data_IF_246376223017
#
_entry.id   IF_246376223017
#
_cell.length_a   1.000
_cell.length_b   1.000
_cell.length_c   1.000
_cell.angle_alpha   90.00
_cell.angle_beta   90.00
_cell.angle_gamma   90.00
#
_symmetry.space_group_name_H-M   'P 1'
#
loop_
_entity.id
_entity.type
_entity.pdbx_description
1 polymer ?
#
# COMPACT_ATOMS: atom_id res chain seq x y z
N UNK A 1 -2.85 -13.18 24.84
CA UNK A 1 -1.63 -12.30 24.72
C UNK A 1 -2.00 -10.66 24.56
N UNK A 2 -1.26 -10.16 24.33
CA UNK A 2 -1.47 -8.39 23.25
C UNK A 2 -1.02 -9.29 22.18
N UNK A 3 -1.26 -8.77 20.89
CA UNK A 3 -1.09 -8.81 19.32
C UNK A 3 0.09 -8.20 19.51
N UNK A 4 1.47 -8.60 19.03
CA UNK A 4 2.93 -8.26 18.75
C UNK A 4 2.97 -6.92 17.84
N UNK A 5 2.05 -6.56 16.65
CA UNK A 5 2.04 -5.86 15.74
C UNK A 5 2.25 -4.74 16.00
N UNK A 6 3.77 -3.87 15.29
CA UNK A 6 4.09 -2.57 15.53
C UNK A 6 3.73 -1.72 14.40
N UNK A 7 3.67 -2.23 12.86
CA UNK A 7 3.76 -2.02 11.49
C UNK A 7 2.76 -2.34 10.75
N UNK A 8 2.36 -1.36 10.00
CA UNK A 8 0.83 -2.00 9.23
C UNK A 8 1.15 -1.91 7.34
N UNK A 9 1.20 -2.47 6.02
CA UNK A 9 1.73 -2.10 5.02
C UNK A 9 0.48 -2.98 4.48
N UNK A 10 -0.10 -1.59 3.34
CA UNK A 10 -1.23 -1.68 2.95
C UNK A 10 -0.61 -1.77 1.40
N UNK A 11 -1.29 -2.78 0.54
CA UNK A 11 -1.01 -3.09 -0.85
C UNK A 11 -1.79 -1.84 -1.30
N UNK A 12 -1.63 -1.41 -2.90
CA UNK A 12 -1.82 -0.93 -3.85
C UNK A 12 -3.00 -1.36 -4.62
N UNK A 13 -4.06 -0.50 -4.92
CA UNK A 13 -5.44 -1.21 -5.31
C UNK A 13 -6.70 -0.82 -5.55
N UNK A 14 -6.05 0.69 -6.27
CA UNK A 14 -7.16 1.58 -6.67
C UNK A 14 -8.02 2.08 -5.74
N UNK A 15 -10.06 1.76 -6.52
CA UNK A 15 -10.88 2.42 -5.95
C UNK A 15 -10.99 0.88 -4.71
N UNK A 16 -10.58 -0.23 -5.12
CA UNK A 16 -10.41 -1.16 -3.95
C UNK A 16 -9.92 -1.08 -2.40
N UNK A 17 -8.97 -0.03 -2.13
CA UNK A 17 -8.70 0.12 -1.32
C UNK A 17 -9.33 0.75 -0.16
N UNK A 18 -11.04 0.98 0.00
CA UNK A 18 -12.15 1.07 0.74
C UNK A 18 -12.27 0.36 1.72
N UNK A 19 -12.51 -1.15 0.96
CA UNK A 19 -12.11 -2.43 1.91
C UNK A 19 -11.32 -2.22 3.04
N UNK A 20 -10.05 -1.81 3.40
CA UNK A 20 -9.18 -1.62 4.16
C UNK A 20 -10.21 -0.69 5.70
N UNK A 21 -11.00 0.05 5.25
CA UNK A 21 -12.17 0.73 6.40
C UNK A 21 -12.97 -0.45 6.80
N UNK A 22 -13.30 -1.75 6.59
CA UNK A 22 -13.43 -2.95 7.62
C UNK A 22 -12.24 -4.00 7.89
N UNK A 23 -11.13 -4.27 7.45
CA UNK A 23 -10.21 -4.38 7.79
C UNK A 23 -9.61 -3.61 9.44
N UNK A 24 -9.98 -1.94 9.33
CA UNK A 24 -9.76 -1.05 10.19
C UNK A 24 -10.65 -1.44 11.57
N UNK A 25 -11.41 -1.38 11.05
CA UNK A 25 -12.70 -1.74 12.57
C UNK A 25 -12.77 -2.88 13.11
N UNK A 26 -11.56 -4.12 12.77
CA UNK A 26 -11.82 -4.91 13.10
C UNK A 26 -10.07 -5.04 14.19
N UNK A 27 -9.48 -4.44 13.57
CA UNK A 27 -8.26 -3.92 14.19
C UNK A 27 -8.02 -3.09 15.55
N UNK A 28 -9.20 -1.97 15.06
CA UNK A 28 -9.97 -1.24 16.29
C UNK A 28 -10.26 -1.42 17.63
N UNK A 29 -11.26 -2.99 17.37
CA UNK A 29 -12.15 -3.39 18.11
C UNK A 29 -11.44 -4.07 19.55
N UNK A 30 -9.88 -5.03 18.54
CA UNK A 30 -8.85 -5.61 19.16
C UNK A 30 -7.65 -5.01 19.65
N UNK A 31 -7.87 -3.65 19.91
CA UNK A 31 -6.79 -2.70 20.49
C UNK A 31 -5.61 -2.97 19.86
N UNK A 32 -5.76 -3.20 18.33
CA UNK A 32 -4.11 -3.20 17.64
C UNK A 32 -3.60 -2.09 17.42
N UNK A 33 -4.86 -1.20 16.62
CA UNK A 33 -4.46 0.09 16.26
C UNK A 33 -3.41 0.74 17.22
N UNK A 34 -3.72 0.75 18.60
CA UNK A 34 -2.86 1.53 19.42
C UNK A 34 -1.36 0.89 19.53
N UNK A 35 -1.40 0.09 19.15
CA UNK A 35 0.22 -0.67 19.63
C UNK A 35 1.16 0.16 18.06
N UNK A 36 0.20 0.49 17.00
CA UNK A 36 1.10 0.93 15.85
C UNK A 36 2.18 1.69 15.32
N UNK A 37 3.19 1.50 15.27
CA UNK A 37 4.38 2.87 15.59
C UNK A 37 4.67 3.33 14.17
N UNK A 38 4.38 2.14 12.87
CA UNK A 38 4.75 2.46 11.52
C UNK A 38 3.64 1.59 10.87
N UNK A 39 3.47 2.57 9.39
CA UNK A 39 2.79 2.60 8.28
C UNK A 39 3.14 2.38 7.12
N UNK A 40 3.04 1.91 5.80
CA UNK A 40 3.52 1.32 5.15
C UNK A 40 2.57 1.65 3.82
N UNK A 41 2.90 1.70 2.54
CA UNK A 41 2.03 1.54 1.12
C UNK A 41 2.28 2.04 -0.10
N UNK A 42 1.57 1.26 -0.56
CA UNK A 42 1.95 1.31 -2.57
C UNK A 42 0.42 2.05 -2.85
N UNK A 43 0.52 3.25 -3.52
CA UNK A 43 -1.18 3.50 -3.84
C UNK A 43 -2.21 4.24 -3.54
N UNK A 44 -2.79 3.00 -3.65
CA UNK A 44 -4.46 3.07 -2.66
C UNK A 44 -3.85 2.98 -0.88
N UNK A 45 -2.86 1.96 -1.16
CA UNK A 45 -2.53 1.36 0.10
C UNK A 45 -1.89 2.66 0.83
N UNK A 46 -0.74 3.47 0.42
CA UNK A 46 -0.63 5.08 0.77
C UNK A 46 -1.30 5.69 1.03
N UNK A 47 -2.23 6.16 0.77
CA UNK A 47 -3.76 6.66 1.39
C UNK A 47 -4.25 5.92 2.26
N UNK A 48 -4.13 4.71 2.81
CA UNK A 48 -4.91 4.59 3.96
C UNK A 48 -3.71 3.96 5.20
N UNK A 49 -2.32 4.10 4.65
CA UNK A 49 -1.25 4.65 5.50
C UNK A 49 -1.16 5.88 6.08
N UNK A 50 -1.38 6.87 5.27
CA UNK A 50 -2.01 8.10 5.86
C UNK A 50 -2.81 7.89 6.67
N UNK A 51 -4.13 7.82 6.25
CA UNK A 51 -5.43 8.17 7.20
C UNK A 51 -4.78 7.04 8.69
N UNK A 52 -4.67 6.21 8.80
CA UNK A 52 -3.75 5.40 9.72
C UNK A 52 -2.91 6.23 10.40
N UNK A 53 -1.79 6.42 10.11
CA UNK A 53 -0.44 7.12 10.49
C UNK A 53 -0.76 8.50 10.89
N UNK A 54 -1.71 9.69 10.46
CA UNK A 54 -2.14 10.71 10.87
C UNK A 54 -3.40 10.43 12.22
N UNK A 55 -3.50 9.44 12.49
CA UNK A 55 -4.53 9.33 13.90
C UNK A 55 -6.18 9.42 13.25
N UNK A 56 -6.03 9.21 11.99
CA UNK A 56 -7.71 9.85 11.65
C UNK A 56 -8.84 7.79 12.43
N UNK A 57 -9.57 8.27 13.21
CA UNK A 57 -10.74 7.32 13.37
C UNK A 57 -11.38 6.66 11.95
N UNK A 58 -11.52 5.14 12.36
CA UNK A 58 -12.22 4.63 11.53
C UNK A 58 -13.42 5.45 11.32
N UNK A 59 -13.89 5.97 12.06
CA UNK A 59 -15.21 6.88 11.39
C UNK A 59 -14.62 7.73 10.12
N UNK A 60 -13.97 8.47 11.24
CA UNK A 60 -13.51 9.47 10.21
C UNK A 60 -12.92 8.75 9.08
N UNK A 61 -12.59 7.70 8.72
CA UNK A 61 -11.20 7.33 7.40
C UNK A 61 -12.61 6.80 6.28
N UNK A 62 -13.69 5.76 7.43
CA UNK A 62 -15.07 5.78 6.09
C UNK A 62 -15.74 6.84 5.59
N UNK A 63 -15.82 8.01 6.17
CA UNK A 63 -16.35 8.92 5.98
C UNK A 63 -15.62 9.66 5.07
N UNK A 64 -14.22 9.93 4.80
CA UNK A 64 -13.29 10.28 4.14
C UNK A 64 -13.22 9.67 2.54
N UNK A 65 -13.41 7.83 3.03
CA UNK A 65 -13.00 7.43 1.68
C UNK A 65 -14.46 7.39 0.53
N UNK A 66 -15.65 7.19 1.93
CA UNK A 66 -16.76 7.37 1.15
C UNK A 66 -16.86 8.68 0.05
N UNK A 67 -16.53 9.82 0.75
CA UNK A 67 -16.70 10.92 0.41
C UNK A 67 -15.37 11.10 -1.26
N UNK A 68 -14.64 10.36 -1.48
CA UNK A 68 -13.85 10.55 -2.60
C UNK A 68 -14.16 10.27 -4.21
N UNK A 69 -14.66 11.23 -4.82
CA UNK A 69 -14.90 10.85 -5.74
C UNK A 69 -14.11 10.53 -6.94
N UNK A 70 -13.72 8.78 -7.08
CA UNK A 70 -12.89 8.78 -8.25
C UNK A 70 -12.93 9.17 -9.47
N UNK A 71 -14.10 9.34 -9.75
CA UNK A 71 -14.21 10.08 -10.98
C UNK A 71 -13.87 11.61 -10.90
N UNK A 72 -13.67 12.65 -10.39
CA UNK A 72 -12.74 13.56 -10.35
C UNK A 72 -10.75 13.30 -10.15
N UNK A 73 -10.85 12.27 -9.93
CA UNK A 73 -9.67 11.85 -10.29
C UNK A 73 -8.89 11.99 -11.99
N UNK A 74 -9.86 11.33 -12.45
CA UNK A 74 -10.01 11.33 -14.17
C UNK A 74 -10.04 12.92 -14.54
N UNK A 75 -9.56 13.49 -13.72
CA UNK A 75 -9.44 15.09 -14.04
C UNK A 75 -8.57 15.59 -15.43
N UNK A 76 -9.35 17.06 -16.13
CA UNK A 76 -9.29 17.12 -17.15
C UNK A 76 -9.12 16.62 -18.89
N UNK A 77 -10.47 15.83 -19.13
CA UNK A 77 -10.15 15.41 -20.12
C UNK A 77 -11.39 16.14 -20.74
N UNK A 78 -10.48 17.34 -21.06
CA UNK A 78 -11.14 18.34 -22.42
C UNK A 78 -10.49 18.13 -23.87
N UNK A 79 -10.71 17.10 -23.98
CA UNK A 79 -10.44 17.18 -25.80
C UNK A 79 -9.49 16.23 -26.02
N UNK A 80 -9.46 14.74 -26.92
CA UNK A 80 -8.55 13.92 -27.68
C UNK A 80 -7.24 14.56 -28.04
N UNK A 81 -7.42 15.50 -28.46
CA UNK A 81 -6.37 16.04 -29.10
C UNK A 81 -4.99 16.58 -28.43
N UNK A 82 -5.60 17.08 -27.04
CA UNK A 82 -4.71 17.79 -25.99
C UNK A 82 -4.48 16.62 -24.87
N UNK A 83 -5.23 15.73 -24.49
CA UNK A 83 -5.16 14.23 -23.52
C UNK A 83 -3.89 13.62 -24.43
N UNK A 84 -3.97 13.16 -25.85
CA UNK A 84 -2.74 13.03 -26.58
C UNK A 84 -1.57 13.69 -26.82
N UNK A 85 -1.77 14.75 -26.56
CA UNK A 85 -0.31 15.69 -26.48
C UNK A 85 0.33 15.34 -24.88
N UNK A 86 -0.58 15.15 -23.77
CA UNK A 86 -0.20 15.15 -22.20
C UNK A 86 0.50 13.80 -22.21
N UNK A 87 -0.52 12.88 -23.12
CA UNK A 87 0.48 11.66 -22.91
C UNK A 87 1.80 11.40 -24.11
N UNK A 88 2.01 11.91 -24.76
CA UNK A 88 3.00 11.97 -25.49
C UNK A 88 3.94 12.92 -24.49
N UNK A 89 3.66 13.98 -23.86
CA UNK A 89 5.01 14.82 -22.86
C UNK A 89 4.71 14.46 -21.64
N UNK A 90 3.91 13.86 -20.98
CA UNK A 90 3.78 13.75 -19.52
C UNK A 90 3.30 12.38 -18.94
N UNK A 91 3.75 11.79 -20.33
CA UNK A 91 3.46 10.18 -20.26
C UNK A 91 1.95 9.52 -19.17
N UNK A 92 0.95 10.27 -19.11
CA UNK A 92 -0.46 10.12 -18.58
C UNK A 92 -1.18 10.91 -19.14
N UNK A 93 -2.61 10.33 -19.51
CA UNK A 93 -3.74 10.95 -19.67
C UNK A 93 -4.33 11.55 -18.93
N UNK A 94 -4.34 11.59 -17.78
CA UNK A 94 -5.49 12.18 -16.79
C UNK A 94 -4.03 13.39 -15.75
N UNK A 95 -4.08 14.38 -15.12
CA UNK A 95 -2.73 15.09 -14.69
C UNK A 95 -2.88 14.82 -12.95
N UNK A 96 -3.95 14.10 -12.77
CA UNK A 96 -4.15 13.87 -11.06
C UNK A 96 -4.01 15.05 -10.28
N UNK A 97 -4.12 16.16 -10.94
CA UNK A 97 -3.69 17.63 -9.48
C UNK A 97 -4.99 17.70 -8.86
N UNK A 98 -6.44 16.99 -9.37
CA UNK A 98 -7.54 16.59 -8.01
C UNK A 98 -6.89 15.76 -6.79
N UNK A 99 -6.31 14.89 -6.85
CA UNK A 99 -6.07 14.05 -5.92
C UNK A 99 -4.86 14.65 -5.55
N UNK A 100 -3.98 15.00 -5.48
CA UNK A 100 -2.95 16.18 -5.04
C UNK A 100 -3.69 17.03 -3.95
N UNK A 101 -4.24 18.00 -4.43
CA UNK A 101 -5.31 18.60 -3.93
C UNK A 101 -6.18 18.01 -2.76
N UNK A 102 -7.38 17.06 -2.97
CA UNK A 102 -7.75 16.11 -2.18
C UNK A 102 -6.60 15.65 -0.87
N UNK A 103 -5.76 14.77 -1.36
CA UNK A 103 -4.66 14.12 -0.17
C UNK A 103 -4.33 15.10 0.64
N UNK A 104 -3.71 16.77 0.08
CA UNK A 104 -3.45 17.68 0.57
C UNK A 104 -4.35 18.18 1.76
N UNK A 105 -5.39 18.51 1.24
CA UNK A 105 -6.86 18.88 2.56
C UNK A 105 -7.25 17.48 3.27
N UNK A 106 -6.93 16.23 3.25
CA UNK A 106 -6.91 15.36 4.15
C UNK A 106 -6.01 15.57 5.08
N UNK A 107 -4.57 15.70 4.14
CA UNK A 107 -3.10 15.98 5.87
C UNK A 107 -3.28 17.32 6.20
N UNK A 108 -4.09 18.45 5.84
CA UNK A 108 -4.11 19.81 6.55
C UNK A 108 -4.99 20.05 7.79
N UNK A 109 -6.55 18.74 7.66
CA UNK A 109 -7.17 18.10 8.85
C UNK A 109 -6.38 18.20 10.26
N UNK A 110 -5.47 17.63 9.66
CA UNK A 110 -4.44 16.60 11.19
C UNK A 110 -3.80 17.39 11.45
N UNK A 111 -2.74 17.99 10.65
CA UNK A 111 -1.45 19.09 10.78
C UNK A 111 -1.68 20.21 10.50
N UNK A 112 -2.77 21.08 10.22
CA UNK A 112 -2.95 22.15 10.13
C UNK A 112 -2.38 22.68 8.94
N UNK A 113 -1.59 22.03 7.84
CA UNK A 113 -0.82 22.33 6.63
C UNK A 113 -0.80 21.36 5.87
N UNK A 114 -1.47 22.01 4.59
CA UNK A 114 -1.48 20.98 3.46
C UNK A 114 -0.27 20.76 2.82
N UNK A 115 0.82 21.42 2.97
CA UNK A 115 2.09 21.16 2.55
C UNK A 115 2.91 20.45 3.31
N UNK A 116 2.69 19.73 4.52
CA UNK A 116 3.43 19.20 5.71
C UNK A 116 4.21 18.50 5.07
N UNK A 117 5.45 18.35 5.79
CA UNK A 117 6.96 17.71 5.40
C UNK A 117 6.42 15.96 6.23
N UNK A 118 7.22 14.98 5.71
CA UNK A 118 7.91 13.97 6.48
C UNK A 118 8.63 14.62 7.85
N UNK A 119 8.91 15.26 7.73
CA UNK A 119 9.56 15.99 9.11
C UNK A 119 8.79 16.97 10.23
N UNK A 120 7.63 17.09 9.37
CA UNK A 120 6.60 17.73 10.38
C UNK A 120 5.45 17.35 11.24
N UNK A 121 5.42 15.82 10.17
CA UNK A 121 5.07 14.77 10.51
C UNK A 121 5.19 14.12 11.99
N UNK A 122 6.51 14.13 11.56
CA UNK A 122 7.28 13.04 12.93
C UNK A 122 7.52 14.21 14.20
N UNK A 123 7.58 15.10 14.07
CA UNK A 123 7.65 16.66 15.14
C UNK A 123 6.31 16.12 16.09
N UNK A 124 5.09 15.91 15.36
CA UNK A 124 3.65 16.20 16.02
C UNK A 124 3.64 14.73 16.32
N UNK A 125 4.23 13.51 16.25
CA UNK A 125 4.28 12.18 16.72
C UNK A 125 3.55 12.03 18.54
N UNK A 126 4.46 12.71 19.28
CA UNK A 126 4.26 13.06 20.53
C UNK A 126 3.05 13.69 20.98
N UNK A 127 2.44 14.53 19.92
CA UNK A 127 1.26 15.69 20.44
C UNK A 127 0.05 15.01 20.16
N UNK A 128 0.15 14.31 18.60
CA UNK A 128 -1.29 13.67 18.16
C UNK A 128 -1.13 12.81 17.66
N UNK A 129 -0.46 11.76 18.06
CA UNK A 129 -0.22 10.36 18.04
C UNK A 129 0.18 10.20 16.88
N UNK A 130 0.67 10.59 15.93
CA UNK A 130 1.11 10.14 14.68
C UNK A 130 2.19 9.09 14.69
N UNK A 131 1.88 8.60 13.26
CA UNK A 131 2.89 7.31 13.44
C UNK A 131 3.75 7.58 12.32
N UNK A 132 5.13 6.77 12.03
CA UNK A 132 6.11 7.00 10.96
C UNK A 132 5.11 6.36 9.76
N UNK A 133 5.27 7.31 8.87
CA UNK A 133 4.89 6.86 7.24
C UNK A 133 6.01 6.91 6.14
N UNK A 134 5.50 5.37 5.66
CA UNK A 134 6.63 4.51 4.41
C UNK A 134 5.83 4.98 3.74
N UNK A 135 5.92 5.36 1.59
CA UNK A 135 5.45 5.31 1.09
C UNK A 135 6.18 5.13 -0.49
N UNK A 136 6.00 4.04 -1.28
CA UNK A 136 6.57 3.63 -2.24
C UNK A 136 6.15 4.11 -3.51
N UNK A 137 7.50 4.35 -4.29
CA UNK A 137 7.23 4.61 -5.62
C UNK A 137 8.07 4.43 -6.76
N UNK A 138 8.09 3.87 -7.75
CA UNK A 138 8.81 3.60 -8.58
C UNK A 138 9.99 4.89 -9.70
N UNK A 139 11.11 4.57 -9.55
CA UNK A 139 11.79 5.60 -9.98
C UNK A 139 12.34 5.01 -11.50
N UNK A 140 11.46 5.77 -12.53
CA UNK A 140 12.16 4.96 -13.52
C UNK A 140 13.53 5.67 -14.13
N UNK A 141 14.19 7.00 -14.07
CA UNK A 141 15.30 6.95 -14.39
C UNK A 141 16.33 6.11 -13.80
N UNK A 142 16.22 5.55 -12.67
CA UNK A 142 16.73 4.47 -11.83
C UNK A 142 16.67 2.94 -12.33
N UNK A 143 15.46 3.00 -12.24
CA UNK A 143 15.13 1.44 -12.44
C UNK A 143 14.85 0.69 -10.83
N UNK A 144 14.63 1.40 -10.23
CA UNK A 144 14.51 1.12 -8.59
C UNK A 144 13.12 1.21 -8.00
N UNK A 145 12.51 0.47 -7.13
CA UNK A 145 11.51 0.53 -6.05
C UNK A 145 12.18 2.00 -5.28
N UNK A 146 11.59 3.46 -4.80
CA UNK A 146 12.15 4.25 -3.50
C UNK A 146 11.25 4.39 -2.79
N UNK A 147 11.73 4.39 -0.62
CA UNK A 147 10.43 4.36 -0.37
C UNK A 147 11.12 5.93 0.18
N UNK A 148 9.61 6.92 0.58
CA UNK A 148 9.37 8.29 1.05
C UNK A 148 8.93 8.17 2.30
N UNK A 149 10.03 8.96 3.27
CA UNK A 149 9.53 8.54 4.52
C UNK A 149 10.65 10.07 5.41
N UNK A 150 10.56 9.80 7.03
CA UNK A 150 11.03 10.89 7.54
C UNK A 150 12.34 10.43 7.76
N UNK A 151 12.75 9.02 7.64
CA UNK A 151 13.80 8.06 7.52
C UNK A 151 14.60 9.26 6.30
N UNK A 152 14.31 8.78 4.86
CA UNK A 152 14.79 8.49 3.76
C UNK A 152 15.00 10.15 3.04
N UNK A 153 13.58 10.79 3.23
CA UNK A 153 12.99 11.81 2.63
C UNK A 153 12.43 13.16 3.17
N UNK A 154 13.30 13.56 4.48
CA UNK A 154 12.43 14.66 5.59
C UNK A 154 11.49 15.40 4.75
N UNK A 155 12.41 16.30 4.31
CA UNK A 155 12.26 17.39 3.36
C UNK A 155 11.05 17.71 2.55
N UNK A 156 10.30 16.19 2.03
CA UNK A 156 9.33 15.70 1.16
C UNK A 156 7.96 16.57 1.45
N UNK A 157 7.02 16.78 1.01
CA UNK A 157 6.15 17.00 1.23
C UNK A 157 5.09 15.65 1.18
N UNK A 158 4.65 15.39 2.25
CA UNK A 158 3.60 14.20 2.25
C UNK A 158 2.52 13.98 0.83
N UNK A 159 1.82 15.05 0.76
CA UNK A 159 0.95 14.90 -0.23
C UNK A 159 1.57 14.55 -1.49
N UNK A 160 2.90 15.42 -1.61
CA UNK A 160 3.67 14.46 -3.22
C UNK A 160 4.16 13.64 -3.22
N UNK A 161 4.62 12.82 -2.71
CA UNK A 161 4.85 11.47 -2.05
C UNK A 161 3.63 10.87 -2.41
N UNK A 162 2.20 10.80 -2.03
CA UNK A 162 1.27 10.03 -2.30
C UNK A 162 0.93 10.08 -3.86
N UNK A 163 1.16 11.67 -3.67
CA UNK A 163 0.67 11.58 -5.41
C UNK A 163 1.07 11.02 -6.34
N UNK A 164 2.73 10.86 -6.27
CA UNK A 164 3.61 10.67 -6.85
C UNK A 164 3.04 8.65 -6.30
N UNK A 165 2.92 8.18 -5.35
CA UNK A 165 3.30 6.58 -5.28
C UNK A 165 1.66 6.27 -5.93
N UNK A 166 0.86 7.68 -6.43
CA UNK A 166 -0.63 6.88 -7.24
C UNK A 166 -0.24 7.22 -8.57
N UNK A 167 0.87 7.35 -9.21
CA UNK A 167 1.00 7.80 -10.46
C UNK A 167 0.76 6.56 -11.08
N UNK A 168 0.13 6.17 -11.44
CA UNK A 168 -0.40 4.92 -12.46
C UNK A 168 0.07 5.40 -13.84
N UNK A 169 1.04 4.56 -14.40
CA UNK A 169 1.73 4.64 -15.72
C UNK A 169 0.25 4.94 -16.92
N UNK A 170 0.00 5.74 -17.99
CA UNK A 170 -0.02 6.11 -18.84
C UNK A 170 -1.62 6.66 -18.27
N UNK A 171 -2.00 5.88 -16.98
CA UNK A 171 -3.47 6.62 -16.38
C UNK A 171 -2.98 8.32 -15.76
N UNK A 172 -2.29 8.02 -15.02
CA UNK A 172 -1.68 9.49 -14.83
C UNK A 172 -0.31 10.02 -14.74
N UNK A 173 -0.32 11.44 -15.05
CA UNK A 173 0.64 12.14 -15.48
C UNK A 173 1.70 11.52 -14.79
N UNK A 174 3.59 11.54 -15.47
CA UNK A 174 4.27 11.00 -14.53
C UNK A 174 5.11 12.30 -13.17
N UNK A 175 5.62 12.12 -12.51
CA UNK A 175 6.18 13.05 -11.38
C UNK A 175 7.64 13.33 -11.12
N UNK A 176 7.99 14.40 -11.46
CA UNK A 176 9.25 14.60 -11.38
C UNK A 176 10.18 14.95 -10.19
N UNK A 177 11.07 14.66 -9.79
CA UNK A 177 11.81 14.76 -8.20
C UNK A 177 12.34 16.38 -8.65
N UNK A 178 12.92 17.21 -7.85
CA UNK A 178 13.68 18.43 -7.65
C UNK A 178 14.91 17.81 -8.17
N UNK A 179 15.87 16.54 -8.49
CA UNK A 179 16.38 16.25 -9.24
C UNK A 179 16.26 15.96 -10.96
N UNK A 180 14.55 16.08 -11.00
CA UNK A 180 14.58 15.34 -12.84
C UNK A 180 14.60 14.06 -12.64
N UNK A 181 14.62 13.10 -11.83
CA UNK A 181 13.97 11.68 -11.90
C UNK A 181 12.85 11.80 -12.22
N UNK A 182 12.58 10.82 -12.94
CA UNK A 182 11.02 10.57 -13.10
C UNK A 182 10.52 9.47 -12.74
N UNK A 183 8.74 9.70 -11.68
CA UNK A 183 8.45 8.90 -10.97
C UNK A 183 7.10 8.22 -11.24
N UNK A 184 7.05 6.95 -11.27
CA UNK A 184 5.52 6.42 -11.58
C UNK A 184 4.74 5.65 -9.90
N UNK A 185 3.99 5.86 -10.09
CA UNK A 185 2.86 4.46 -9.06
C UNK A 185 4.15 3.51 -8.40
N UNK A 186 4.44 3.40 -7.55
CA UNK A 186 5.20 2.25 -7.02
C UNK A 186 4.82 0.87 -7.01
N UNK A 187 3.12 0.58 -7.35
CA UNK A 187 3.05 -0.45 -8.07
C UNK A 187 3.67 -1.06 -9.12
N UNK A 188 4.69 -0.57 -9.79
CA UNK A 188 5.15 -0.97 -10.88
C UNK A 188 6.06 -1.74 -10.21
N UNK A 189 6.94 -1.96 -9.63
CA UNK A 189 8.09 -2.54 -8.83
C UNK A 189 7.68 -3.20 -7.58
N UNK A 190 7.06 -2.27 -6.52
CA UNK A 190 6.77 -2.89 -5.35
C UNK A 190 5.09 -2.63 -5.02
N UNK A 191 4.23 -3.73 -5.59
CA UNK A 191 2.91 -3.39 -5.03
C UNK A 191 2.05 -3.46 -3.75
N UNK A 192 3.18 -4.59 -3.18
CA UNK A 192 2.59 -5.20 -2.10
C UNK A 192 3.84 -5.14 -0.99
N UNK A 193 4.02 -3.85 -0.35
CA UNK A 193 5.65 -3.72 0.70
C UNK A 193 6.05 -4.38 1.46
N UNK A 194 5.37 -5.72 1.62
CA UNK A 194 5.05 -6.37 3.39
C UNK A 194 6.64 -6.27 4.05
N UNK A 195 7.90 -6.56 3.03
CA UNK A 195 9.18 -6.41 3.70
C UNK A 195 9.60 -5.18 4.14
N UNK A 196 8.75 -4.07 4.05
CA UNK A 196 9.52 -2.70 4.06
C UNK A 196 9.96 -2.85 5.62
N UNK A 197 9.87 -3.60 6.13
CA UNK A 197 9.60 -3.14 8.15
C UNK A 197 10.72 -4.63 8.34
N UNK A 198 11.60 -5.52 7.98
CA UNK A 198 12.11 -6.67 7.45
C UNK A 198 13.68 -6.42 7.65
N UNK A 199 14.31 -5.08 8.65
CA UNK A 199 15.41 -5.20 8.92
C UNK A 199 15.51 -5.07 10.91
N UNK A 200 16.45 -5.32 11.24
CA UNK A 200 16.60 -5.13 12.63
C UNK A 200 16.32 -3.70 13.24
N UNK A 201 16.40 -2.96 12.81
CA UNK A 201 16.54 -1.56 13.45
C UNK A 201 14.83 -1.06 13.87
N UNK A 202 13.95 -1.54 12.89
CA UNK A 202 12.39 -1.65 12.91
C UNK A 202 11.79 -3.20 13.97
N UNK A 203 12.36 -3.87 14.22
CA UNK A 203 11.97 -4.76 15.58
C UNK A 203 12.02 -4.13 16.74
N UNK A 204 11.15 -4.18 17.75
CA UNK A 204 10.97 -3.97 19.30
C UNK A 204 11.33 -5.06 19.83
N UNK A 205 10.87 -6.04 19.10
CA UNK A 205 10.67 -7.50 20.09
C UNK A 205 10.98 -8.64 19.78
N UNK A 206 10.33 -8.86 18.55
CA UNK A 206 10.00 -10.06 17.86
C UNK A 206 10.28 -10.27 16.59
N UNK A 207 11.30 -10.92 16.09
CA UNK A 207 12.16 -11.38 14.78
C UNK A 207 12.42 -12.45 14.46
N UNK A 208 12.63 -13.05 13.34
CA UNK A 208 13.25 -14.49 12.77
C UNK A 208 14.04 -14.22 12.38
N UNK A 209 15.70 -14.84 12.20
CA UNK A 209 16.25 -14.86 10.57
C UNK A 209 16.41 -15.76 9.82
N UNK A 210 15.84 -15.29 9.06
CA UNK A 210 15.45 -16.44 7.77
C UNK A 210 16.92 -17.05 7.77
N UNK A 211 16.39 -18.48 7.36
CA UNK A 211 17.77 -19.53 6.82
C UNK A 211 18.41 -19.53 5.63
N UNK A 212 18.57 -18.14 5.06
CA UNK A 212 19.43 -18.05 3.89
C UNK A 212 20.37 -16.55 4.41
N UNK A 213 19.53 -15.91 5.35
CA UNK A 213 20.42 -14.97 5.80
C UNK A 213 21.40 -15.37 7.09
N UNK A 214 20.80 -16.69 8.21
CA UNK A 214 21.24 -17.34 8.71
C UNK A 214 22.38 -18.11 8.62
N UNK A 215 22.53 -18.63 7.52
CA UNK A 215 24.05 -19.07 6.59
C UNK A 215 24.79 -18.28 6.33
N UNK A 216 23.92 -17.29 5.49
CA UNK A 216 25.19 -16.06 4.69
C UNK A 216 25.98 -15.56 6.34
N UNK A 217 25.16 -15.08 7.69
CA UNK A 217 25.25 -14.31 8.81
C UNK A 217 26.29 -14.90 9.49
N UNK A 218 26.40 -16.53 9.39
CA UNK A 218 27.84 -17.13 9.54
C UNK A 218 28.69 -17.22 8.88
N UNK A 219 28.52 -16.62 7.49
CA UNK A 219 29.92 -17.10 7.40
C UNK A 219 30.57 -15.54 7.43
N UNK A 220 29.44 -14.74 7.15
CA UNK A 220 29.96 -13.20 7.39
C UNK A 220 30.98 -12.57 8.78
N UNK A 221 30.07 -13.74 10.08
CA UNK A 221 31.16 -13.60 11.32
C UNK A 221 32.78 -14.37 11.59
N UNK A 222 32.14 -15.24 10.45
CA UNK A 222 33.72 -16.08 10.47
C UNK A 222 34.50 -15.10 9.52
N UNK A 223 34.05 -14.10 9.18
CA UNK A 223 35.27 -13.33 8.34
C UNK A 223 35.40 -12.17 9.17
N UNK A 224 34.67 -11.84 10.29
CA UNK A 224 34.75 -10.51 11.25
C UNK A 224 34.19 -9.47 10.06
N UNK A 225 33.23 -9.96 9.27
CA UNK A 225 32.51 -8.64 8.46
C UNK A 225 31.41 -8.15 9.24
N UNK A 226 30.15 -7.25 9.26
CA UNK A 226 28.65 -7.01 9.56
C UNK A 226 27.96 -7.91 9.11
N UNK A 227 27.46 -8.27 10.01
CA UNK A 227 25.79 -9.88 9.63
C UNK A 227 25.05 -8.52 9.05
N UNK A 228 24.50 -9.67 7.76
CA UNK A 228 23.32 -8.53 7.27
C UNK A 228 22.19 -8.22 8.09
N UNK A 229 21.38 -6.84 8.03
CA UNK A 229 20.36 -6.39 8.80
C UNK A 229 19.15 -6.78 8.80
N UNK A 230 19.24 -7.75 7.77
CA UNK A 230 17.37 -8.15 7.11
C UNK A 230 16.78 -9.62 7.91
N UNK A 231 15.75 -9.33 8.56
CA UNK A 231 15.02 -10.21 9.49
C UNK A 231 13.73 -10.17 9.06
N UNK A 232 13.55 -11.52 9.68
CA UNK A 232 11.59 -11.72 9.01
C UNK A 232 11.05 -10.43 10.73
N UNK A 233 10.25 -9.50 10.23
CA UNK A 233 9.55 -9.04 11.62
C UNK A 233 8.23 -9.62 11.78
N UNK A 234 8.36 -10.10 12.95
CA UNK A 234 7.11 -10.75 13.32
C UNK A 234 5.89 -9.96 13.98
N UNK A 235 6.23 -8.36 13.70
CA UNK A 235 5.65 -7.31 14.43
C UNK A 235 5.12 -6.42 12.83
N UNK A 236 4.80 -7.27 11.88
CA UNK A 236 4.23 -6.65 10.56
C UNK A 236 3.03 -7.42 10.46
N UNK A 237 2.23 -6.63 10.06
CA UNK A 237 1.04 -7.14 9.53
C UNK A 237 0.47 -6.47 8.02
N UNK A 238 0.36 -7.50 7.14
CA UNK A 238 0.47 -6.72 5.81
C UNK A 238 -1.32 -6.72 5.26
N UNK A 239 -1.59 -6.37 4.38
CA UNK A 239 -3.18 -6.32 3.84
C UNK A 239 -2.83 -6.44 2.16
N UNK A 240 -3.52 -7.43 1.58
CA UNK A 240 -3.77 -7.35 0.44
C UNK A 240 -5.15 -7.44 -0.07
N UNK A 241 -5.72 -6.72 -1.82
CA UNK A 241 -6.51 -7.19 -1.70
C UNK A 241 -6.67 -7.61 -3.41
N UNK A 242 -6.91 -9.19 -2.58
CA UNK A 242 -7.13 -10.52 -3.73
C UNK A 242 -8.42 -10.55 -4.69
N UNK A 243 -8.72 -11.14 -5.95
CA UNK A 243 -10.07 -11.77 -6.44
C UNK A 243 -10.02 -13.46 -5.80
N UNK A 244 -11.30 -13.91 -5.47
CA UNK A 244 -11.28 -15.45 -5.21
C UNK A 244 -10.94 -16.10 -6.42
N UNK A 245 -10.69 -15.68 -7.25
CA UNK A 245 -10.43 -16.36 -8.74
C UNK A 245 -9.03 -16.11 -8.57
N UNK A 246 -8.42 -14.71 -8.53
CA UNK A 246 -6.97 -14.64 -8.60
C UNK A 246 -6.13 -15.87 -7.55
N UNK A 247 -6.77 -15.80 -6.48
CA UNK A 247 -6.04 -16.44 -5.71
C UNK A 247 -5.95 -18.21 -5.82
N UNK A 248 -7.42 -18.34 -6.58
CA UNK A 248 -7.38 -19.79 -6.97
C UNK A 248 -6.86 -20.23 -8.27
N UNK A 249 -6.22 -19.14 -9.14
CA UNK A 249 -5.49 -19.70 -9.97
C UNK A 249 -3.56 -19.42 -9.56
N UNK A 250 -3.40 -18.93 -8.68
CA UNK A 250 -1.98 -19.11 -8.18
C UNK A 250 -2.10 -20.21 -7.52
N UNK A 251 -3.20 -20.97 -6.97
CA UNK A 251 -3.20 -22.33 -6.04
C UNK A 251 -3.23 -23.27 -7.24
N UNK A 252 -2.85 -22.92 -8.37
CA UNK A 252 -3.44 -23.85 -9.74
C UNK A 252 -5.04 -24.84 -9.39
N UNK A 253 -6.06 -24.73 -9.16
CA UNK A 253 -7.37 -24.63 -8.72
C UNK A 253 -8.13 -24.19 -10.02
N UNK A 254 -7.70 -23.06 -11.01
CA UNK A 254 -8.20 -22.45 -11.73
C UNK A 254 -7.56 -22.17 -12.92
N UNK A 255 -7.90 -21.89 -14.25
CA UNK A 255 -7.57 -21.16 -15.64
C UNK A 255 -7.79 -19.70 -15.20
N UNK A 256 -6.73 -19.21 -15.63
CA UNK A 256 -6.61 -17.63 -15.79
C UNK A 256 -8.10 -17.26 -16.88
N UNK A 257 -8.44 -15.43 -16.67
CA UNK A 257 -9.24 -15.61 -17.32
C UNK A 257 -8.96 -14.51 -18.78
N UNK A 258 -9.35 -14.84 -19.59
CA UNK A 258 -8.84 -13.91 -20.83
C UNK A 258 -9.75 -12.70 -20.50
N UNK A 259 -9.14 -11.59 -20.36
CA UNK A 259 -9.40 -10.22 -20.65
C UNK A 259 -9.39 -9.65 -22.63
N UNK A 260 -10.31 -8.90 -22.90
CA UNK A 260 -10.80 -8.65 -24.00
C UNK A 260 -9.84 -7.38 -24.21
N UNK A 261 -8.94 -6.94 -25.47
CA UNK A 261 -8.32 -5.63 -25.51
C UNK A 261 -8.77 -4.89 -26.77
N UNK A 262 -9.37 -3.70 -26.71
CA UNK A 262 -10.17 -3.59 -28.05
C UNK A 262 -9.89 -1.85 -27.88
N UNK A 263 -9.00 -1.64 -27.10
CA UNK A 263 -8.84 -0.28 -27.33
C UNK A 263 -7.71 -0.03 -26.43
N UNK A 264 -6.95 1.31 -26.66
CA UNK A 264 -5.73 1.95 -25.87
C UNK A 264 -6.13 1.69 -23.90
N UNK A 265 -7.23 2.03 -23.68
CA UNK A 265 -7.42 2.22 -22.39
C UNK A 265 -7.43 0.35 -21.86
N UNK A 266 -8.14 -0.34 -22.44
CA UNK A 266 -8.04 -1.91 -22.56
C UNK A 266 -6.78 -2.66 -22.05
N UNK A 267 -5.79 -2.05 -23.21
CA UNK A 267 -4.57 -2.36 -23.19
C UNK A 267 -3.51 -1.60 -22.32
N UNK A 268 -3.92 -0.83 -22.02
CA UNK A 268 -3.43 0.29 -20.50
C UNK A 268 -3.66 -0.19 -19.51
N UNK A 269 -4.88 -0.80 -19.03
CA UNK A 269 -5.49 -1.88 -18.38
C UNK A 269 -4.92 -3.03 -17.92
N UNK A 270 -4.92 -3.83 -19.24
CA UNK A 270 -4.47 -5.05 -19.23
C UNK A 270 -2.81 -5.23 -18.84
N UNK A 271 -2.27 -4.10 -19.12
CA UNK A 271 -0.62 -4.39 -19.33
C UNK A 271 -0.25 -3.51 -17.69
N UNK A 272 -0.86 -2.55 -16.98
CA UNK A 272 -0.82 -2.46 -15.65
C UNK A 272 -0.78 -3.79 -14.81
N UNK A 273 -2.41 -4.32 -14.94
CA UNK A 273 -2.48 -5.39 -14.56
C UNK A 273 -1.69 -6.80 -14.51
N UNK A 274 -1.04 -6.81 -15.32
CA UNK A 274 -0.01 -8.07 -15.85
C UNK A 274 0.95 -7.42 -15.04
N UNK A 275 1.49 -6.01 -14.64
CA UNK A 275 2.35 -5.93 -14.15
C UNK A 275 2.17 -6.15 -12.24
N UNK A 276 0.96 -5.71 -12.40
CA UNK A 276 0.83 -5.85 -10.76
C UNK A 276 1.03 -7.06 -10.55
N UNK A 277 0.14 -8.29 -11.36
CA UNK A 277 0.16 -9.76 -10.79
C UNK A 277 1.60 -10.40 -10.62
N UNK A 278 2.07 -10.21 -12.13
CA UNK A 278 3.92 -10.92 -11.59
C UNK A 278 4.11 -10.51 -10.26
N UNK A 279 4.09 -9.95 -9.37
CA UNK A 279 4.44 -9.87 -8.20
C UNK A 279 3.55 -10.73 -7.43
N UNK A 280 2.42 -11.08 -7.63
CA UNK A 280 1.84 -11.49 -6.43
C UNK A 280 2.20 -13.46 -5.83
N UNK A 281 3.27 -13.93 -6.94
CA UNK A 281 2.94 -15.57 -7.16
C UNK A 281 3.90 -15.45 -5.76
N UNK A 282 5.28 -14.23 -5.83
CA UNK A 282 6.33 -14.57 -4.73
C UNK A 282 5.96 -14.26 -3.54
N UNK A 283 4.83 -14.08 -3.29
CA UNK A 283 3.90 -13.73 -1.57
C UNK A 283 3.29 -14.96 -1.28
N UNK A 284 2.38 -15.47 -1.73
CA UNK A 284 1.96 -16.63 -2.03
C UNK A 284 2.50 -17.83 -1.66
N UNK A 285 3.64 -17.98 -2.27
CA UNK A 285 4.82 -19.06 -1.79
C UNK A 285 5.63 -18.71 -0.77
N UNK A 286 5.83 -17.77 0.35
CA UNK A 286 6.74 -17.25 1.07
C UNK A 286 6.15 -17.74 2.22
N UNK A 287 6.95 -17.52 3.43
CA UNK A 287 6.32 -17.22 4.54
C UNK A 287 5.26 -15.97 5.34
N UNK A 288 5.41 -14.58 3.97
CA UNK A 288 4.50 -14.03 4.13
C UNK A 288 3.35 -14.13 4.18
N UNK A 289 2.51 -15.04 3.82
CA UNK A 289 0.99 -15.29 3.72
C UNK A 289 0.76 -15.37 5.11
N UNK A 290 1.55 -15.97 6.16
CA UNK A 290 0.83 -16.13 7.41
C UNK A 290 0.92 -14.38 8.35
N UNK A 291 1.23 -13.30 7.85
CA UNK A 291 1.32 -12.14 8.28
C UNK A 291 0.63 -11.40 7.49
N UNK A 292 -0.15 -11.80 6.55
CA UNK A 292 -0.91 -11.07 5.35
C UNK A 292 -2.42 -11.37 5.66
N UNK A 293 -3.34 -10.51 5.73
CA UNK A 293 -4.52 -10.56 5.69
C UNK A 293 -5.14 -10.45 4.26
N UNK A 294 -5.61 -11.07 3.60
CA UNK A 294 -6.10 -11.16 2.01
C UNK A 294 -7.66 -10.99 2.14
N UNK A 295 -7.85 -9.59 1.41
CA UNK A 295 -9.20 -9.49 0.70
C UNK A 295 -9.87 -9.65 -0.09
N UNK A 296 -11.00 -10.27 -0.18
CA UNK A 296 -11.69 -10.56 -1.44
C UNK A 296 -12.45 -9.34 -2.18
N UNK A 297 -12.21 -8.77 -3.00
CA UNK A 297 -12.59 -7.58 -3.73
C UNK A 297 -14.19 -7.70 -4.21
N UNK A 298 -13.99 -8.86 -4.82
CA UNK A 298 -15.91 -9.51 -4.97
C UNK A 298 -15.91 -8.94 -6.68
N UNK A 299 -14.41 -9.04 -7.26
CA UNK A 299 -14.13 -8.82 -8.99
C UNK A 299 -14.25 -7.36 -9.52
N UNK A 300 -14.58 -6.33 -8.18
CA UNK A 300 -13.86 -4.77 -8.54
C UNK A 300 -12.55 -4.93 -9.31
N UNK A 301 -12.48 -4.04 -10.12
CA UNK A 301 -10.64 -3.87 -11.06
C UNK A 301 -10.55 -2.43 -10.05
N UNK A 302 -9.33 -2.56 -10.30
CA UNK A 302 -8.31 -1.62 -9.64
C UNK A 302 -9.31 0.14 -10.19
N UNK A 303 -9.81 -0.05 -11.55
CA UNK A 303 -9.66 1.12 -12.04
C UNK A 303 -11.44 1.56 -12.59
N UNK A 304 -12.44 0.88 -11.49
CA UNK A 304 -13.58 1.10 -11.37
C UNK A 304 -13.82 2.13 -10.83
N UNK A 305 -13.91 3.38 -11.75
CA UNK A 305 -13.76 4.48 -10.55
C UNK A 305 -15.68 4.77 -10.66
N UNK A 306 -16.26 4.02 -11.29
CA UNK A 306 -17.79 4.28 -11.14
C UNK A 306 -18.30 3.41 -9.22
N UNK A 307 -17.83 3.55 -8.24
CA UNK A 307 -18.74 2.34 -7.27
C UNK A 307 -19.69 3.02 -7.11
N UNK A 308 -20.94 2.15 -7.06
CA UNK A 308 -21.95 2.76 -6.36
C UNK A 308 -21.54 2.28 -4.52
N UNK A 309 -23.16 3.15 -3.99
CA UNK A 309 -22.67 2.45 -2.57
C UNK A 309 -22.60 1.28 -1.89
N UNK A 310 -23.70 0.60 -2.61
CA UNK A 310 -23.91 -0.85 -2.55
C UNK A 310 -22.42 -1.71 -2.38
N UNK A 311 -22.04 -1.62 -3.51
CA UNK A 311 -20.22 -2.61 -3.95
C UNK A 311 -19.36 -1.32 -3.10
N UNK A 312 -18.96 -0.30 -2.77
CA UNK A 312 -18.53 0.20 -1.43
C UNK A 312 -18.73 -0.31 -0.18
N UNK A 313 -20.15 -0.56 0.13
CA UNK A 313 -20.13 -1.57 1.53
C UNK A 313 -20.21 -2.75 1.69
N UNK A 314 -20.01 -3.39 0.00
CA UNK A 314 -19.59 -5.13 0.19
C UNK A 314 -18.20 -5.31 0.14
N UNK A 315 -17.45 -4.04 -0.13
CA UNK A 315 -15.88 -4.42 -0.38
C UNK A 315 -15.45 -4.17 1.29
N UNK A 316 -16.21 -2.95 2.13
CA UNK A 316 -16.03 -3.22 3.34
C UNK A 316 -16.53 -3.96 4.39
N UNK A 317 -17.52 -4.48 4.01
CA UNK A 317 -17.62 -6.01 4.81
C UNK A 317 -17.11 -6.96 4.41
N UNK A 318 -16.51 -6.70 3.11
CA UNK A 318 -15.74 -8.55 2.29
C UNK A 318 -14.19 -8.30 3.69
N UNK A 319 -13.83 -6.78 3.46
CA UNK A 319 -12.42 -6.41 4.28
C UNK A 319 -12.76 -6.68 6.12
N UNK A 320 -13.74 -6.42 6.85
CA UNK A 320 -14.29 -6.82 8.17
C UNK A 320 -14.22 -8.64 7.94
N UNK A 321 -15.02 -9.00 7.12
CA UNK A 321 -14.73 -10.64 7.47
C UNK A 321 -13.34 -11.22 7.14
N UNK A 322 -13.04 -11.02 6.19
CA UNK A 322 -11.50 -11.95 5.80
C UNK A 322 -10.35 -11.00 7.12
N UNK A 323 -10.42 -10.21 7.48
CA UNK A 323 -9.71 -10.00 8.77
C UNK A 323 -10.27 -10.33 10.28
N UNK A 324 -11.50 -10.97 10.27
CA UNK A 324 -12.20 -11.56 11.40
C UNK A 324 -11.64 -13.21 11.56
N UNK A 325 -11.58 -13.50 10.03
CA UNK A 325 -11.47 -14.80 9.56
C UNK A 325 -9.92 -15.34 9.71
N UNK A 326 -8.87 -14.40 9.37
CA UNK A 326 -7.52 -14.31 9.53
C UNK A 326 -7.44 -14.30 11.39
N UNK A 327 -8.03 -13.49 12.20
CA UNK A 327 -7.70 -13.62 13.56
C UNK A 327 -8.02 -14.75 13.78
N UNK A 328 -9.63 -15.34 13.58
CA UNK A 328 -10.18 -16.67 13.51
C UNK A 328 -8.54 -17.97 13.81
N UNK A 329 -8.52 -17.86 13.11
CA UNK A 329 -6.98 -18.75 12.33
C UNK A 329 -5.45 -18.29 13.13
N UNK A 330 -5.53 -17.34 13.15
CA UNK A 330 -4.27 -16.99 13.88
C UNK A 330 -4.55 -16.86 15.44
N UNK A 331 -5.42 -16.78 16.14
CA UNK A 331 -5.66 -16.94 17.54
C UNK A 331 -6.00 -18.39 18.28
N UNK A 332 -6.41 -19.30 16.80
CA UNK A 332 -6.40 -21.03 17.38
C UNK A 332 -4.93 -21.74 17.77
N UNK A 333 -5.07 -21.69 19.39
CA UNK A 333 -4.07 -22.47 19.63
C UNK A 333 -3.59 -23.60 18.64
N UNK A 334 -4.40 -24.09 17.90
CA UNK A 334 -3.71 -25.66 17.28
C UNK A 334 -3.21 -24.96 16.07
N UNK A 335 -2.97 -23.79 15.92
CA UNK A 335 -2.18 -22.91 14.47
C UNK A 335 -1.21 -22.58 15.30
N UNK A 336 0.04 -22.09 14.70
CA UNK A 336 1.24 -22.41 14.63
C UNK A 336 1.46 -20.76 13.75
N UNK A 337 0.82 -19.49 13.55
CA UNK A 337 1.28 -18.71 12.84
C UNK A 337 2.95 -18.21 13.36
N UNK A 338 3.50 -18.10 12.15
CA UNK A 338 5.22 -17.70 12.07
C UNK A 338 5.26 -16.07 13.11
N UNK A 339 4.00 -15.31 12.95
CA UNK A 339 3.90 -14.06 13.41
C UNK A 339 3.38 -14.12 14.61
N UNK A 340 3.22 -15.48 15.44
CA UNK A 340 2.62 -15.46 16.68
C UNK A 340 4.25 -15.84 17.93
N UNK A 341 4.32 -14.76 18.36
CA UNK A 341 5.61 -14.84 18.57
C UNK A 341 5.66 -16.05 20.26
#
# INVERSE_FOLDING_TARGET
MPYPFRNLVFEGGGVKGIAYVGAMRVLDERGILQNIKRVGGTSAGAINAILVGLNFSVKETDHILRGLDFKKMLDDSFGVLRDTDRLIHEFGWYKGDFFREWIAGVIKKKTGNSEATFADVARMQATEGFRDLYFVGTNLSTGFAEVFSNEHTPGWCVAAAVRLSMSIPLFFAAKYSPRGDCYVDGGVLDNYPVKLFDRDKYVEEHSLTPKYYAAHNADLKAEGKNISPYVFNQETLGFRLDTAKEIGVFRNQAQAPEEKIDDFFDYAKCFIKTILDSQDSGHLHSDDWQRTIYIDTLGVQTTDFDLSNAEKNNLITSGETHTKDYFAWYDDPNNQPINRP
#
